data_IF_457499777696
#
_entry.id   IF_457499777696
#
_cell.length_a   1.000
_cell.length_b   1.000
_cell.length_c   1.000
_cell.angle_alpha   90.00
_cell.angle_beta   90.00
_cell.angle_gamma   90.00
#
_symmetry.space_group_name_H-M   'P 1'
#
loop_
_entity.id
_entity.type
_entity.pdbx_description
1 polymer ?
#
# COMPACT_ATOMS: atom_id res chain seq x y z
N UNK A 1 49.31 54.07 -64.23
CA UNK A 1 47.73 52.94 -63.61
C UNK A 1 47.50 52.11 -63.86
N UNK A 2 47.89 50.50 -63.37
CA UNK A 2 47.58 49.49 -63.52
C UNK A 2 46.82 48.72 -62.41
N UNK A 3 45.92 48.73 -62.52
CA UNK A 3 45.02 47.36 -61.02
C UNK A 3 44.94 46.49 -60.89
N UNK A 4 44.91 45.93 -59.56
CA UNK A 4 45.27 44.21 -59.09
C UNK A 4 44.15 43.65 -59.88
N UNK A 5 44.63 42.64 -60.03
CA UNK A 5 43.48 41.23 -59.55
C UNK A 5 44.61 40.21 -59.44
N UNK A 6 44.17 39.28 -57.66
CA UNK A 6 44.59 38.18 -57.19
C UNK A 6 43.51 37.53 -56.88
N UNK A 7 43.08 36.71 -57.26
CA UNK A 7 41.94 35.41 -56.73
C UNK A 7 41.94 35.24 -55.14
N UNK A 8 40.47 35.68 -54.88
CA UNK A 8 40.37 34.91 -53.10
C UNK A 8 39.93 33.38 -53.51
N UNK A 9 40.26 32.43 -53.27
CA UNK A 9 39.75 31.42 -53.33
C UNK A 9 39.29 30.92 -52.23
N UNK A 10 37.45 31.19 -51.92
CA UNK A 10 36.98 31.22 -50.87
C UNK A 10 36.60 29.25 -51.03
N UNK A 11 37.66 28.65 -49.53
CA UNK A 11 36.90 27.34 -49.52
C UNK A 11 35.92 26.75 -48.59
N UNK A 12 34.60 26.79 -49.20
CA UNK A 12 33.07 26.75 -48.19
C UNK A 12 33.66 25.11 -47.92
N UNK A 13 34.14 25.28 -46.43
CA UNK A 13 33.99 24.12 -45.64
C UNK A 13 32.69 23.94 -45.36
N UNK A 14 31.86 23.36 -46.29
CA UNK A 14 30.61 22.88 -45.65
C UNK A 14 30.27 22.39 -44.44
N UNK A 15 30.01 22.56 -43.02
CA UNK A 15 30.03 22.12 -41.56
C UNK A 15 28.94 20.58 -41.71
N UNK A 16 29.70 20.11 -42.20
CA UNK A 16 28.53 18.42 -42.05
C UNK A 16 28.41 17.91 -40.74
N UNK A 17 26.86 18.42 -40.14
CA UNK A 17 26.97 18.01 -38.72
C UNK A 17 26.42 16.41 -38.68
N UNK A 18 26.95 15.58 -37.87
CA UNK A 18 27.23 14.54 -37.69
C UNK A 18 25.59 14.30 -37.61
N UNK A 19 25.00 13.48 -38.60
CA UNK A 19 23.80 12.70 -38.87
C UNK A 19 23.62 11.60 -37.86
N UNK A 20 23.15 11.96 -36.94
CA UNK A 20 22.59 10.65 -36.07
C UNK A 20 21.49 9.98 -36.62
N UNK A 21 21.90 8.87 -37.59
CA UNK A 21 20.97 7.95 -38.23
C UNK A 21 19.74 7.64 -37.44
N UNK A 22 18.57 8.31 -37.29
CA UNK A 22 17.29 7.90 -36.72
C UNK A 22 16.29 7.67 -37.49
N UNK A 23 15.63 6.39 -36.96
CA UNK A 23 14.98 6.10 -37.64
C UNK A 23 13.25 6.40 -37.56
N UNK A 24 12.81 7.01 -38.58
CA UNK A 24 11.55 7.06 -37.96
C UNK A 24 10.48 6.18 -39.10
N UNK A 25 9.45 5.62 -37.93
CA UNK A 25 8.28 5.30 -39.09
C UNK A 25 7.49 5.62 -39.00
N UNK A 26 6.63 6.31 -39.99
CA UNK A 26 5.43 7.15 -40.41
C UNK A 26 5.21 8.57 -39.49
N UNK A 27 5.85 8.71 -39.30
CA UNK A 27 7.07 10.54 -38.74
C UNK A 27 8.21 10.51 -39.30
N UNK A 28 7.60 12.19 -40.01
CA UNK A 28 9.24 12.65 -40.72
C UNK A 28 9.95 13.29 -39.40
N UNK A 29 9.74 13.78 -38.36
CA UNK A 29 10.52 13.92 -36.84
C UNK A 29 10.54 13.34 -36.05
N UNK A 30 11.32 12.60 -35.78
CA UNK A 30 11.55 11.43 -34.91
C UNK A 30 12.47 11.72 -33.52
N UNK A 31 11.53 11.48 -32.84
CA UNK A 31 12.19 12.27 -31.25
C UNK A 31 13.13 11.27 -30.51
N UNK A 32 13.67 10.29 -31.11
CA UNK A 32 14.97 9.31 -30.57
C UNK A 32 15.68 9.01 -31.85
N UNK A 33 16.44 7.82 -31.23
CA UNK A 33 17.15 6.88 -32.45
C UNK A 33 16.35 6.00 -33.15
N UNK A 34 14.87 5.44 -32.52
CA UNK A 34 13.93 4.49 -32.85
C UNK A 34 12.53 5.21 -32.43
N UNK A 35 11.62 5.76 -33.43
CA UNK A 35 10.44 6.69 -33.48
C UNK A 35 9.18 6.20 -34.82
N UNK A 36 8.06 5.24 -33.88
CA UNK A 36 7.66 4.54 -34.67
C UNK A 36 5.53 5.62 -34.16
N UNK A 37 5.16 6.23 -35.05
CA UNK A 37 4.40 7.10 -35.17
C UNK A 37 2.69 6.16 -35.65
N UNK A 38 2.23 5.54 -35.17
CA UNK A 38 1.49 4.28 -35.98
C UNK A 38 -0.07 5.18 -36.63
N UNK A 39 -0.46 6.41 -35.30
CA UNK A 39 -1.49 7.28 -36.43
C UNK A 39 -1.30 8.33 -37.10
N UNK A 40 0.30 7.89 -37.56
CA UNK A 40 0.69 9.58 -38.34
C UNK A 40 0.56 10.52 -38.22
N UNK A 41 -0.23 11.01 -36.66
CA UNK A 41 -0.44 12.51 -36.20
C UNK A 41 0.46 12.88 -35.44
N UNK A 42 1.93 12.53 -35.50
CA UNK A 42 2.96 13.71 -34.96
C UNK A 42 3.65 14.63 -35.62
N UNK A 43 3.61 16.25 -34.82
CA UNK A 43 4.05 17.23 -35.86
C UNK A 43 5.66 17.34 -36.96
N UNK A 44 5.37 17.90 -37.53
CA UNK A 44 6.37 17.81 -38.48
C UNK A 44 8.14 18.21 -37.93
N UNK A 45 7.51 19.35 -36.96
CA UNK A 45 8.55 19.70 -35.90
C UNK A 45 8.11 20.11 -34.66
N UNK A 46 9.34 20.15 -33.70
CA UNK A 46 8.82 19.95 -32.22
C UNK A 46 8.44 18.70 -31.63
N UNK A 47 8.01 18.30 -30.47
CA UNK A 47 7.77 17.38 -29.34
C UNK A 47 6.31 17.34 -29.53
N UNK A 48 5.63 15.90 -30.06
CA UNK A 48 4.25 15.86 -29.82
C UNK A 48 3.95 15.48 -28.47
N UNK A 49 2.48 16.27 -28.57
CA UNK A 49 1.45 16.35 -27.56
C UNK A 49 1.48 15.25 -26.75
N UNK A 50 0.51 14.89 -25.52
CA UNK A 50 0.96 13.69 -25.09
C UNK A 50 -0.78 12.53 -25.62
N UNK A 51 -1.64 13.06 -26.45
CA UNK A 51 -2.58 12.54 -27.06
C UNK A 51 -1.66 11.38 -28.29
N UNK A 52 -0.66 12.12 -28.84
CA UNK A 52 -0.31 11.54 -30.39
C UNK A 52 0.51 10.74 -29.29
N UNK A 53 1.69 11.32 -28.54
CA UNK A 53 2.76 9.75 -28.04
C UNK A 53 1.78 8.81 -27.67
N UNK A 54 1.04 8.83 -27.09
CA UNK A 54 -0.17 7.42 -26.20
C UNK A 54 -0.24 6.65 -27.72
N UNK A 55 0.15 6.44 -28.81
CA UNK A 55 0.07 5.57 -29.89
C UNK A 55 1.10 5.46 -30.99
N UNK A 56 2.35 5.92 -30.25
CA UNK A 56 4.03 5.60 -30.05
C UNK A 56 4.39 4.58 -29.42
N UNK A 57 5.98 4.81 -30.33
CA UNK A 57 6.75 3.56 -29.53
C UNK A 57 7.90 4.35 -29.84
N UNK A 58 8.80 4.52 -29.04
CA UNK A 58 10.31 5.41 -29.00
C UNK A 58 11.29 4.47 -28.58
N UNK A 59 12.17 4.99 -28.66
CA UNK A 59 13.77 4.33 -28.52
C UNK A 59 14.34 5.65 -28.63
N UNK A 60 14.80 5.89 -27.22
CA UNK A 60 15.89 7.09 -26.99
C UNK A 60 17.13 6.77 -26.91
N UNK A 61 18.57 7.82 -27.34
CA UNK A 61 19.91 7.38 -27.40
C UNK A 61 20.08 6.97 -26.31
N UNK A 62 19.58 7.08 -24.79
CA UNK A 62 20.15 6.12 -24.07
C UNK A 62 20.25 5.54 -23.73
N UNK A 63 19.01 4.53 -24.79
CA UNK A 63 18.51 3.04 -24.60
C UNK A 63 17.47 2.75 -23.62
N UNK A 64 16.47 4.42 -23.60
CA UNK A 64 15.19 4.11 -23.44
C UNK A 64 14.07 3.44 -23.89
N UNK A 65 13.13 2.65 -23.60
CA UNK A 65 12.27 2.68 -24.72
C UNK A 65 10.73 3.34 -23.75
N UNK A 66 10.01 3.92 -24.77
CA UNK A 66 8.42 4.14 -24.37
C UNK A 66 7.92 3.67 -25.37
N UNK A 67 6.75 3.38 -24.70
CA UNK A 67 5.35 3.01 -25.47
C UNK A 67 4.24 3.74 -25.26
N UNK A 68 3.36 4.47 -26.06
CA UNK A 68 2.17 5.56 -25.15
C UNK A 68 3.07 7.28 -24.96
N UNK A 69 4.27 6.82 -25.07
CA UNK A 69 5.13 7.83 -23.54
C UNK A 69 6.49 8.17 -24.08
N UNK A 70 6.90 9.61 -23.67
CA UNK A 70 8.42 9.64 -23.54
C UNK A 70 9.31 9.24 -22.10
N UNK A 71 9.93 8.06 -22.32
CA UNK A 71 10.10 7.30 -21.45
C UNK A 71 11.01 7.86 -20.25
N UNK A 72 11.36 7.71 -19.04
CA UNK A 72 12.08 8.57 -17.77
C UNK A 72 12.48 7.43 -17.37
N UNK A 73 12.57 6.01 -17.60
CA UNK A 73 12.80 5.00 -17.02
C UNK A 73 13.11 3.72 -18.55
N UNK A 74 14.20 2.78 -18.10
CA UNK A 74 14.57 2.06 -19.29
C UNK A 74 13.29 1.37 -19.85
N UNK A 75 12.33 1.17 -19.37
CA UNK A 75 10.25 0.41 -19.55
C UNK A 75 9.88 0.76 -19.37
N UNK A 76 9.10 2.09 -20.48
CA UNK A 76 7.69 2.83 -19.68
C UNK A 76 6.73 2.62 -20.79
N UNK A 77 5.63 2.10 -20.18
CA UNK A 77 4.69 1.86 -20.86
C UNK A 77 3.57 3.31 -20.12
N UNK A 78 2.81 3.57 -20.95
CA UNK A 78 1.71 4.44 -20.92
C UNK A 78 0.46 3.90 -21.05
N UNK A 79 -0.01 2.63 -20.09
CA UNK A 79 -1.10 2.02 -20.95
C UNK A 79 -0.89 0.56 -20.04
N UNK A 80 -1.25 -0.94 -20.50
CA UNK A 80 -1.56 -1.11 -19.64
C UNK A 80 -0.32 -2.48 -20.40
N UNK A 81 0.55 -3.35 -19.49
CA UNK A 81 1.03 -4.18 -19.90
C UNK A 81 0.77 -5.82 -19.39
N UNK A 82 0.30 -6.07 -20.90
CA UNK A 82 0.10 -7.71 -20.73
C UNK A 82 1.32 -8.16 -20.99
N UNK A 83 1.65 -9.00 -19.92
CA UNK A 83 2.80 -10.47 -19.42
C UNK A 83 1.90 -11.84 -20.10
N UNK A 84 2.22 -13.03 -21.02
CA UNK A 84 1.19 -14.18 -20.96
C UNK A 84 2.21 -15.69 -21.75
N UNK A 85 1.98 -16.39 -21.13
CA UNK A 85 2.36 -17.97 -21.15
C UNK A 85 0.96 -18.16 -21.75
N UNK A 86 -0.44 -18.10 -21.98
CA UNK A 86 -1.84 -18.52 -21.70
C UNK A 86 -2.63 -17.45 -22.57
N UNK A 87 -4.09 -18.17 -21.96
CA UNK A 87 -5.13 -17.41 -22.52
C UNK A 87 -5.50 -16.42 -21.04
N UNK A 88 -5.63 -14.93 -21.72
CA UNK A 88 -6.52 -14.34 -20.25
C UNK A 88 -7.48 -14.10 -20.24
N UNK A 89 -8.25 -13.89 -19.05
CA UNK A 89 -9.47 -13.50 -18.61
C UNK A 89 -10.02 -12.54 -18.70
N UNK A 90 -10.71 -12.70 -19.94
CA UNK A 90 -11.54 -11.23 -20.08
C UNK A 90 -12.60 -10.14 -18.79
N UNK A 91 -11.21 -9.39 -18.30
CA UNK A 91 -11.57 -8.71 -17.07
C UNK A 91 -10.73 -7.32 -17.60
N UNK A 92 -11.52 -6.39 -17.54
CA UNK A 92 -10.55 -4.93 -17.86
C UNK A 92 -9.75 -4.70 -16.78
N UNK A 93 -8.29 -4.89 -16.57
CA UNK A 93 -7.51 -5.10 -15.88
C UNK A 93 -6.44 -4.11 -16.61
N UNK A 94 -5.79 -3.37 -15.98
CA UNK A 94 -5.38 -2.29 -16.25
C UNK A 94 -3.59 -2.43 -16.41
N UNK A 95 -3.77 -3.45 -15.54
CA UNK A 95 -2.20 -4.25 -15.49
C UNK A 95 -1.92 -5.45 -14.68
N UNK A 96 -1.51 -6.71 -15.48
CA UNK A 96 -0.98 -7.65 -14.51
C UNK A 96 -0.12 -8.41 -14.77
N UNK A 97 0.94 -8.44 -13.83
CA UNK A 97 1.82 -9.78 -13.86
C UNK A 97 1.64 -11.09 -13.14
N UNK A 98 1.30 -12.03 -13.83
CA UNK A 98 1.38 -13.02 -13.58
C UNK A 98 2.48 -13.79 -14.08
N UNK A 99 3.04 -14.88 -13.11
CA UNK A 99 3.79 -16.56 -13.76
C UNK A 99 3.10 -17.41 -13.16
N UNK A 100 3.51 -18.04 -14.28
CA UNK A 100 2.66 -19.90 -14.65
C UNK A 100 1.86 -19.84 -15.76
N UNK A 101 1.35 -20.45 -16.54
CA UNK A 101 0.27 -20.80 -17.25
C UNK A 101 -0.87 -20.95 -16.33
N UNK A 102 -2.06 -20.50 -17.01
CA UNK A 102 -3.52 -21.27 -16.38
C UNK A 102 -3.90 -22.41 -16.53
N UNK A 103 -3.24 -23.53 -15.53
CA UNK A 103 -3.66 -25.36 -15.84
C UNK A 103 -4.58 -25.45 -14.50
N UNK A 104 -5.18 -26.04 -14.71
CA UNK A 104 -6.25 -26.43 -13.11
C UNK A 104 -5.13 -27.42 -12.32
N UNK A 105 -5.01 -27.04 -11.33
CA UNK A 105 -4.20 -27.86 -10.51
C UNK A 105 -2.91 -27.27 -10.11
N UNK A 106 -2.18 -26.36 -10.75
CA UNK A 106 -0.79 -25.60 -10.26
C UNK A 106 -1.47 -24.17 -9.82
N UNK A 107 -0.59 -24.08 -8.78
CA UNK A 107 -1.35 -22.45 -7.78
C UNK A 107 -0.23 -21.31 -8.89
N UNK A 108 -1.33 -20.50 -8.93
CA UNK A 108 -0.56 -19.04 -9.50
C UNK A 108 -1.26 -18.03 -8.26
N UNK A 109 0.06 -17.13 -9.09
CA UNK A 109 0.34 -15.47 -8.47
C UNK A 109 0.21 -14.61 -9.43
N UNK A 110 -0.70 -13.66 -9.03
CA UNK A 110 -0.69 -12.28 -9.85
C UNK A 110 -1.20 -11.54 -8.97
N UNK A 111 -0.37 -10.20 -9.36
CA UNK A 111 -0.77 -9.15 -8.97
C UNK A 111 -1.18 -8.08 -9.95
N UNK A 112 -2.80 -7.74 -9.15
CA UNK A 112 -3.62 -7.10 -10.21
C UNK A 112 -3.80 -5.73 -9.51
N UNK A 113 -3.86 -4.69 -10.18
CA UNK A 113 -3.95 -3.29 -9.95
C UNK A 113 -5.88 -3.47 -10.58
N UNK A 114 -6.27 -3.63 -9.55
CA UNK A 114 -7.77 -3.87 -10.01
C UNK A 114 -8.60 -2.34 -10.27
N UNK A 115 -9.13 -1.97 -11.28
CA UNK A 115 -9.80 -0.49 -11.42
C UNK A 115 -11.55 -0.74 -11.93
N UNK A 116 -12.02 -2.44 -12.09
CA UNK A 116 -12.92 -2.49 -12.60
C UNK A 116 -14.04 -2.28 -11.69
N UNK A 117 -15.17 -1.55 -11.89
CA UNK A 117 -16.50 -1.26 -11.42
C UNK A 117 -16.43 -0.98 -9.44
N UNK A 118 -15.99 -0.25 -9.46
CA UNK A 118 -15.95 0.75 -8.03
C UNK A 118 -14.92 1.06 -6.95
N UNK A 119 -14.55 0.05 -6.70
CA UNK A 119 -13.22 -0.13 -5.42
C UNK A 119 -12.01 -0.56 -5.64
N UNK A 120 -10.90 0.00 -6.58
CA UNK A 120 -9.75 -0.47 -6.80
C UNK A 120 -9.45 -0.92 -5.49
N UNK A 121 -8.01 -1.97 -6.09
CA UNK A 121 -7.03 -1.89 -4.55
C UNK A 121 -5.76 -3.06 -5.13
N UNK A 122 -5.15 -3.54 -4.20
CA UNK A 122 -4.35 -4.63 -4.30
C UNK A 122 -4.36 -6.10 -3.72
N UNK A 123 -4.78 -7.06 -4.69
CA UNK A 123 -4.57 -8.33 -3.88
C UNK A 123 -3.82 -9.26 -4.41
N UNK A 124 -3.53 -10.12 -2.87
CA UNK A 124 -3.02 -11.31 -3.45
C UNK A 124 -3.60 -12.89 -3.34
N UNK A 125 -3.75 -13.24 -4.34
CA UNK A 125 -4.39 -14.57 -4.00
C UNK A 125 -3.20 -16.08 -4.54
N UNK A 126 -3.96 -16.93 -4.14
CA UNK A 126 -3.20 -18.21 -4.19
C UNK A 126 -4.21 -19.48 -4.49
N UNK A 127 -4.58 -19.67 -5.32
CA UNK A 127 -5.71 -20.93 -5.59
C UNK A 127 -4.74 -21.85 -6.00
N UNK A 128 -5.29 -23.68 -5.25
CA UNK A 128 -4.96 -25.09 -5.74
C UNK A 128 -5.97 -24.89 -7.73
N UNK A 129 -6.97 -24.35 -7.36
CA UNK A 129 -7.91 -23.98 -8.57
C UNK A 129 -9.30 -23.20 -8.68
N UNK A 130 -9.59 -22.94 -9.88
CA UNK A 130 -10.63 -21.94 -9.82
C UNK A 130 -10.21 -20.37 -10.26
N UNK A 131 -11.54 -20.27 -10.56
CA UNK A 131 -11.19 -18.28 -11.24
C UNK A 131 -11.56 -17.36 -9.34
N UNK A 132 -10.49 -16.46 -9.43
CA UNK A 132 -10.26 -15.76 -8.14
C UNK A 132 -11.69 -15.06 -8.14
N UNK A 133 -12.31 -14.91 -6.70
CA UNK A 133 -13.39 -14.20 -6.22
C UNK A 133 -12.58 -13.85 -4.97
N UNK A 134 -13.49 -12.76 -4.43
CA UNK A 134 -13.28 -12.27 -3.13
C UNK A 134 -12.71 -13.35 -2.00
N UNK A 135 -13.79 -13.96 -1.79
CA UNK A 135 -13.50 -15.05 -1.33
C UNK A 135 -12.42 -16.24 -0.76
N UNK A 136 -11.75 -16.40 -1.73
CA UNK A 136 -10.41 -17.34 -1.94
C UNK A 136 -9.07 -15.87 -2.27
N UNK A 137 -9.05 -14.81 -1.43
CA UNK A 137 -8.43 -13.80 -1.75
C UNK A 137 -7.19 -14.06 -0.18
N UNK A 138 -6.04 -14.89 -0.55
CA UNK A 138 -4.79 -14.83 0.72
C UNK A 138 -4.93 -13.58 1.53
N UNK A 139 -5.23 -11.98 0.87
CA UNK A 139 -5.06 -10.44 1.78
C UNK A 139 -5.77 -9.80 0.33
N UNK A 140 -5.73 -8.89 0.97
CA UNK A 140 -6.88 -7.88 0.07
C UNK A 140 -6.81 -6.18 0.99
N UNK A 141 -6.03 -5.47 0.36
CA UNK A 141 -5.91 -4.43 0.74
C UNK A 141 -6.48 -3.19 -0.60
N UNK A 142 -7.59 -2.82 0.60
CA UNK A 142 -8.72 -1.78 -0.68
C UNK A 142 -8.17 -0.58 -0.45
N UNK A 143 -8.51 0.56 -1.39
CA UNK A 143 -8.42 1.67 -2.13
C UNK A 143 -8.28 2.78 -1.06
N UNK A 144 -9.36 2.29 0.50
CA UNK A 144 -9.92 3.08 1.75
C UNK A 144 -8.49 2.86 2.31
N UNK A 145 -7.52 1.73 2.37
CA UNK A 145 -6.57 1.64 3.47
C UNK A 145 -7.00 0.13 4.03
N UNK A 146 -7.97 -0.03 3.88
CA UNK A 146 -8.36 -1.62 4.76
C UNK A 146 -7.90 -2.94 4.64
N UNK A 147 -7.08 -3.26 5.23
CA UNK A 147 -6.45 -4.94 5.09
C UNK A 147 -7.20 -5.97 5.38
N UNK A 148 -7.30 -6.98 4.48
CA UNK A 148 -7.81 -8.43 4.81
C UNK A 148 -7.47 -9.35 4.65
N UNK A 149 -7.02 -10.14 5.66
CA UNK A 149 -6.40 -11.54 5.66
C UNK A 149 -7.29 -12.31 6.37
N UNK A 150 -6.99 -13.94 5.95
CA UNK A 150 -7.82 -14.76 6.24
C UNK A 150 -7.00 -14.88 8.20
N UNK A 151 -6.06 -14.97 8.48
CA UNK A 151 -5.49 -14.52 9.80
C UNK A 151 -4.54 -13.86 9.55
N UNK A 152 -4.10 -13.55 11.28
CA UNK A 152 -2.47 -12.59 11.44
C UNK A 152 -2.31 -13.41 12.88
N UNK A 153 -0.83 -14.06 12.26
CA UNK A 153 -0.51 -14.97 13.19
C UNK A 153 1.54 -13.94 13.89
N UNK A 154 1.40 -13.25 14.65
CA UNK A 154 2.46 -12.76 14.80
C UNK A 154 3.22 -13.37 15.47
N UNK A 155 4.51 -14.01 15.34
CA UNK A 155 5.35 -14.36 16.33
C UNK A 155 5.66 -14.07 17.12
N UNK A 156 5.36 -15.11 18.37
CA UNK A 156 6.07 -15.02 19.57
C UNK A 156 6.99 -15.70 20.23
N UNK A 157 7.63 -16.67 19.41
CA UNK A 157 8.88 -17.56 20.16
C UNK A 157 9.30 -17.05 22.03
N UNK A 158 9.90 -17.22 22.63
CA UNK A 158 10.30 -17.26 23.53
C UNK A 158 11.82 -16.97 24.00
N UNK A 159 12.62 -17.43 22.38
CA UNK A 159 13.41 -17.27 21.32
C UNK A 159 14.00 -15.36 21.09
N UNK A 160 12.90 -15.16 20.69
CA UNK A 160 12.44 -13.91 19.88
C UNK A 160 12.68 -12.84 21.15
N UNK A 161 12.67 -12.98 22.31
CA UNK A 161 12.23 -12.04 23.63
C UNK A 161 13.46 -12.19 24.31
N UNK A 162 13.42 -10.94 24.91
CA UNK A 162 14.89 -10.90 25.82
C UNK A 162 14.21 -9.64 27.17
N UNK A 163 14.35 -9.96 28.70
CA UNK A 163 14.05 -8.87 29.51
C UNK A 163 12.73 -8.92 29.78
N UNK A 164 11.94 -10.47 29.75
CA UNK A 164 10.43 -10.78 30.13
C UNK A 164 10.06 -10.62 31.58
N UNK A 165 9.24 -9.84 31.81
CA UNK A 165 8.60 -9.37 33.17
C UNK A 165 7.09 -9.35 33.32
N UNK A 166 6.46 -9.60 34.53
CA UNK A 166 4.86 -9.73 34.29
C UNK A 166 4.62 -8.63 33.90
N UNK A 167 2.96 -8.58 33.35
CA UNK A 167 2.43 -7.69 33.04
C UNK A 167 1.88 -6.80 34.43
N UNK A 168 2.31 -5.76 35.20
CA UNK A 168 1.86 -5.54 36.63
C UNK A 168 1.09 -4.77 36.85
N UNK A 169 0.46 -4.23 35.91
CA UNK A 169 -0.65 -3.65 35.81
C UNK A 169 -1.58 -3.75 35.20
N UNK A 170 -2.85 -3.78 35.28
CA UNK A 170 -4.01 -4.71 34.62
C UNK A 170 -5.27 -3.71 34.49
N UNK A 171 -5.62 -3.98 35.86
CA UNK A 171 -7.67 -3.63 36.37
C UNK A 171 -6.96 -1.58 36.62
N UNK A 172 -6.46 -1.40 36.79
CA UNK A 172 -5.92 -0.26 37.08
C UNK A 172 -5.51 0.91 36.20
N UNK A 173 -4.94 0.24 35.08
CA UNK A 173 -4.72 0.48 33.50
C UNK A 173 -6.56 0.93 32.84
N UNK A 174 -7.09 -0.58 32.87
CA UNK A 174 -8.09 -0.81 32.06
C UNK A 174 -9.15 0.53 32.67
N UNK A 175 -9.41 0.46 34.01
CA UNK A 175 -10.63 1.26 34.88
C UNK A 175 -10.29 2.93 34.32
N UNK A 176 -9.45 3.40 33.67
CA UNK A 176 -8.79 4.48 33.27
C UNK A 176 -9.18 4.70 32.24
N UNK A 177 -9.00 3.75 31.38
CA UNK A 177 -9.68 3.90 29.96
C UNK A 177 -10.96 4.29 29.17
N UNK A 178 -11.64 5.12 28.86
CA UNK A 178 -12.86 5.28 28.42
C UNK A 178 -12.99 4.74 27.01
N UNK A 179 -13.96 3.80 26.88
CA UNK A 179 -14.26 3.18 25.53
C UNK A 179 -15.59 4.61 25.20
N UNK A 180 -15.02 4.78 23.66
CA UNK A 180 -15.93 5.68 22.92
C UNK A 180 -16.53 5.41 21.79
N UNK A 181 -17.75 5.72 21.42
CA UNK A 181 -18.18 5.91 20.01
C UNK A 181 -17.98 7.04 19.24
N UNK A 182 -17.44 6.87 17.76
CA UNK A 182 -16.95 8.45 17.17
C UNK A 182 -17.09 7.95 15.58
N UNK A 183 -16.81 9.24 14.92
CA UNK A 183 -17.11 9.21 13.13
C UNK A 183 -15.41 9.66 13.05
N UNK A 184 -15.52 9.41 12.45
CA UNK A 184 -13.60 9.39 11.62
C UNK A 184 -13.42 9.74 10.32
N UNK A 185 -12.91 10.61 9.82
CA UNK A 185 -12.61 11.46 8.81
C UNK A 185 -11.03 9.83 8.18
N UNK A 186 -11.20 9.98 6.65
CA UNK A 186 -10.10 9.49 6.32
C UNK A 186 -8.64 9.94 6.40
N UNK A 187 -8.66 11.15 6.47
CA UNK A 187 -6.80 11.75 6.77
C UNK A 187 -7.44 13.28 6.92
N UNK A 188 -5.98 14.00 7.25
CA UNK A 188 -6.64 15.45 7.85
C UNK A 188 -7.17 16.08 6.90
N UNK A 189 -7.02 16.35 5.54
CA UNK A 189 -7.58 17.10 5.16
C UNK A 189 -9.10 16.80 4.08
N UNK A 190 -9.49 15.53 5.25
CA UNK A 190 -11.12 15.60 5.01
C UNK A 190 -12.10 15.41 5.27
N UNK A 191 -13.13 16.66 5.06
CA UNK A 191 -14.00 17.18 5.46
C UNK A 191 -15.44 16.48 5.89
N UNK A 192 -15.17 15.38 5.29
CA UNK A 192 -16.33 14.23 6.01
C UNK A 192 -16.46 12.98 6.60
N UNK A 193 -16.96 12.79 7.86
CA UNK A 193 -16.91 11.90 8.33
C UNK A 193 -17.40 10.48 8.44
N UNK A 194 -17.08 9.89 7.44
CA UNK A 194 -17.79 8.95 6.41
C UNK A 194 -18.00 7.62 7.31
N UNK A 195 -17.11 7.17 8.50
CA UNK A 195 -16.85 6.22 9.32
C UNK A 195 -17.72 5.64 10.73
N UNK A 196 -18.17 4.98 11.45
CA UNK A 196 -18.52 4.93 12.33
C UNK A 196 -18.13 3.98 12.87
N UNK A 197 -17.55 4.09 14.40
CA UNK A 197 -16.05 3.19 14.87
C UNK A 197 -16.79 3.16 16.32
N UNK A 198 -15.96 1.79 17.76
CA UNK A 198 -15.66 2.15 18.50
C UNK A 198 -14.86 1.70 18.97
N UNK A 199 -13.85 2.43 19.73
CA UNK A 199 -12.69 2.62 19.78
C UNK A 199 -12.10 3.54 21.40
N UNK A 200 -10.75 4.29 21.20
CA UNK A 200 -10.23 4.78 22.35
C UNK A 200 -9.54 6.05 21.41
N UNK A 201 -9.82 6.98 22.33
CA UNK A 201 -8.52 8.03 22.00
C UNK A 201 -6.92 8.01 22.35
N UNK A 202 -6.34 7.91 21.74
CA UNK A 202 -5.02 7.77 21.67
C UNK A 202 -4.25 8.50 22.82
N UNK A 203 -5.09 9.62 22.74
CA UNK A 203 -4.08 10.86 23.35
C UNK A 203 -4.69 10.48 24.63
N UNK A 204 -5.91 9.72 25.02
CA UNK A 204 -6.30 9.34 26.49
C UNK A 204 -5.40 8.45 26.98
N UNK A 205 -5.16 6.77 26.07
CA UNK A 205 -4.27 5.70 26.33
C UNK A 205 -2.56 5.87 26.39
N UNK A 206 -2.29 7.18 25.68
CA UNK A 206 -0.56 7.51 25.96
C UNK A 206 -0.25 8.10 27.28
N UNK A 207 -1.03 8.48 28.23
CA UNK A 207 -1.00 8.88 29.69
C UNK A 207 -1.39 7.89 30.73
N UNK A 208 -1.45 7.00 30.13
CA UNK A 208 -2.03 5.60 31.13
C UNK A 208 -1.03 4.32 30.68
N UNK A 209 -1.04 4.31 29.26
CA UNK A 209 -0.28 2.93 28.64
C UNK A 209 0.42 3.37 27.47
N UNK A 210 1.59 4.33 27.59
CA UNK A 210 2.42 4.68 26.16
C UNK A 210 3.10 3.87 25.45
N UNK A 211 2.97 2.36 25.77
CA UNK A 211 3.64 1.92 24.85
C UNK A 211 3.05 1.22 23.92
N UNK A 212 1.46 1.35 23.58
CA UNK A 212 1.04 1.04 22.77
C UNK A 212 0.09 2.15 21.63
N UNK A 213 0.71 2.96 22.12
CA UNK A 213 0.80 4.07 21.56
C UNK A 213 1.95 4.57 20.27
N UNK A 214 1.65 4.57 19.19
CA UNK A 214 2.95 4.75 18.19
C UNK A 214 2.31 6.49 17.29
N UNK A 215 3.40 7.00 17.20
CA UNK A 215 3.67 8.38 16.64
C UNK A 215 3.93 8.44 15.67
N UNK A 216 3.17 8.83 14.51
CA UNK A 216 3.70 9.02 13.05
C UNK A 216 5.06 9.37 12.76
N UNK A 217 5.95 9.07 11.58
CA UNK A 217 7.43 9.73 11.71
C UNK A 217 7.14 11.01 10.28
N UNK A 218 6.27 11.72 10.58
CA UNK A 218 5.80 12.87 9.31
C UNK A 218 5.28 14.27 10.51
N UNK A 219 5.09 15.12 9.21
CA UNK A 219 4.61 16.84 10.21
C UNK A 219 3.39 16.75 10.72
N UNK A 220 2.12 15.60 10.14
CA UNK A 220 1.35 15.73 11.17
C UNK A 220 1.32 15.06 12.49
N UNK A 221 2.52 14.16 12.87
CA UNK A 221 2.57 13.19 14.31
C UNK A 221 1.16 12.46 14.62
N UNK A 222 0.66 12.07 13.55
CA UNK A 222 -1.06 11.33 13.91
C UNK A 222 -0.25 10.00 14.93
N UNK A 223 -1.17 9.61 15.84
CA UNK A 223 -1.21 8.67 16.66
C UNK A 223 -2.08 7.71 16.66
N UNK A 224 -1.57 6.26 16.86
CA UNK A 224 -2.07 5.10 16.42
C UNK A 224 -1.85 4.40 17.72
N UNK A 225 -2.95 2.95 18.09
CA UNK A 225 -3.13 2.11 18.78
C UNK A 225 -3.19 1.03 18.38
N UNK A 226 -2.15 0.28 19.08
CA UNK A 226 -2.05 -1.17 19.04
C UNK A 226 -3.01 -1.89 19.50
N UNK A 227 -4.49 -2.37 19.30
CA UNK A 227 -4.99 -3.18 20.08
C UNK A 227 -4.81 -4.25 20.71
N UNK A 228 -3.89 -5.02 19.62
CA UNK A 228 -3.40 -6.62 19.84
C UNK A 228 -2.58 -6.46 21.38
N UNK A 229 -1.64 -5.57 21.48
CA UNK A 229 -1.19 -5.34 22.55
C UNK A 229 -2.05 -5.00 24.25
N UNK A 230 -3.31 -4.59 23.70
CA UNK A 230 -4.34 -4.44 24.96
C UNK A 230 -4.74 -5.67 25.68
N UNK A 231 -4.45 -7.04 24.75
CA UNK A 231 -5.17 -7.77 25.22
C UNK A 231 -4.87 -8.41 26.38
N UNK A 232 -2.82 -8.78 26.34
CA UNK A 232 -2.30 -8.90 27.79
C UNK A 232 -2.59 -8.45 29.20
N UNK A 233 -3.38 -6.87 28.74
CA UNK A 233 -3.21 -5.89 29.63
C UNK A 233 -4.62 -6.26 30.57
N UNK A 234 -6.01 -7.00 29.64
CA UNK A 234 -7.15 -7.23 29.30
C UNK A 234 -7.27 -8.37 30.88
N UNK A 235 -6.40 -9.30 29.98
CA UNK A 235 -5.92 -10.98 30.94
C UNK A 235 -5.67 -10.61 32.15
N UNK A 236 -4.50 -9.92 32.43
CA UNK A 236 -4.14 -9.52 33.81
C UNK A 236 -5.26 -8.56 34.43
N UNK A 237 -5.99 -7.57 33.90
CA UNK A 237 -6.82 -6.96 34.97
C UNK A 237 -8.19 -7.79 34.79
N UNK A 238 -8.36 -9.17 34.32
CA UNK A 238 -9.69 -10.09 34.78
C UNK A 238 -8.59 -10.86 35.68
N UNK A 239 -7.25 -11.23 35.77
CA UNK A 239 -6.75 -11.82 36.93
C UNK A 239 -6.96 -11.50 38.22
N UNK A 240 -6.26 -9.60 38.41
CA UNK A 240 -6.84 -8.97 39.15
C UNK A 240 -8.05 -8.67 39.73
N UNK A 241 -9.13 -8.78 39.09
CA UNK A 241 -10.69 -8.67 39.42
C UNK A 241 -10.96 -10.10 40.12
N UNK A 242 -10.79 -11.29 39.57
CA UNK A 242 -10.93 -12.79 39.97
C UNK A 242 -10.22 -12.44 41.43
N UNK A 243 -8.67 -12.50 41.53
CA UNK A 243 -8.39 -12.14 42.85
C UNK A 243 -9.44 -11.17 43.91
N UNK A 244 -9.76 -10.00 43.87
CA UNK A 244 -10.60 -9.59 44.88
C UNK A 244 -12.13 -10.13 44.64
N UNK A 245 -12.95 -10.77 43.56
CA UNK A 245 -13.54 -11.70 43.82
C UNK A 245 -13.10 -12.47 45.14
N UNK A 246 -12.34 -13.52 44.76
CA UNK A 246 -12.14 -14.35 46.16
C UNK A 246 -11.68 -13.98 47.30
N UNK A 247 -11.15 -12.91 47.87
CA UNK A 247 -10.79 -11.79 48.99
C UNK A 247 -12.38 -11.55 49.52
N UNK A 248 -12.96 -10.69 48.26
CA UNK A 248 -14.44 -10.70 48.82
C UNK A 248 -15.49 -11.44 49.37
N UNK A 249 -15.25 -12.50 48.85
CA UNK A 249 -16.19 -13.59 49.07
C UNK A 249 -15.55 -14.59 50.46
N UNK A 250 -13.86 -14.42 50.54
CA UNK A 250 -13.82 -14.84 51.84
C UNK A 250 -14.21 -14.24 52.81
N UNK A 251 -14.31 -13.03 52.92
CA UNK A 251 -14.64 -11.67 53.98
C UNK A 251 -16.03 -11.96 54.03
N UNK A 252 -17.09 -11.85 53.37
CA UNK A 252 -18.27 -12.17 53.28
C UNK A 252 -18.86 -13.60 53.92
N UNK A 253 -18.14 -14.82 53.52
CA UNK A 253 -18.29 -15.66 54.55
C UNK A 253 -17.86 -16.17 56.16
N UNK A 254 -16.76 -15.02 56.10
CA UNK A 254 -16.43 -14.76 57.48
C UNK A 254 -16.80 -14.14 58.43
N UNK A 255 -17.48 -12.93 57.70
CA UNK A 255 -18.34 -12.04 58.61
C UNK A 255 -20.00 -13.09 58.66
N UNK A 256 -20.81 -13.94 57.89
CA UNK A 256 -21.45 -14.79 58.31
C UNK A 256 -21.35 -15.69 58.77
N UNK A 257 -20.36 -15.88 59.26
CA UNK A 257 -20.02 -16.85 60.72
C UNK A 257 -20.39 -16.73 61.70
N UNK A 258 -19.37 -15.39 61.98
CA UNK A 258 -19.58 -14.41 63.00
C UNK A 258 -21.13 -14.31 63.29
N UNK A 259 -21.54 -13.59 62.52
CA UNK A 259 -23.21 -13.12 62.51
C UNK A 259 -24.10 -14.25 63.51
N UNK A 260 -23.74 -15.51 62.60
CA UNK A 260 -24.53 -16.57 62.85
C UNK A 260 -24.13 -17.21 64.65
N UNK A 261 -22.84 -17.16 64.79
CA UNK A 261 -22.37 -17.24 66.45
C UNK A 261 -23.15 -16.21 67.37
N UNK A 262 -23.16 -14.59 67.18
CA UNK A 262 -23.67 -13.53 67.32
C UNK A 262 -25.35 -13.57 68.02
N UNK A 263 -25.90 -14.10 67.22
CA UNK A 263 -27.32 -14.73 66.75
C UNK A 263 -28.01 -15.66 67.56
N UNK A 264 -26.68 -17.00 68.19
CA UNK A 264 -27.10 -17.99 69.06
C UNK A 264 -26.70 -17.63 70.51
N UNK A 265 -25.69 -16.18 70.61
CA UNK A 265 -25.55 -15.76 71.98
C UNK A 265 -27.22 -14.91 72.43
N UNK A 266 -27.73 -14.32 72.23
CA UNK A 266 -29.11 -13.74 72.33
C UNK A 266 -30.43 -14.79 71.84
#
# INVERSE_FOLDING_TARGET
MKQFFTPLFLLAIGACSPLVAQMGVQTSNPQGVFHIDAAKDNPTTGAPAPAQLANDVLVTSTGTVGIGTNPRTKLEVFGSIGMVGGTFPNTTNLAAIGWNIIESGVGFNEYVNYRGTGNGGHRFYSLTSGTPTLSNSLSYLNINGQWSAAEFNPTSDIRLKRNIKPVERGLDVILKLRPVSYEKKTNLESTEYNTKEIGFIAQEIRKVLPDVVKEANDADKLLSVNYDSLVPVLAKAIQELNAKVDELTSKVQKLESENTKLKKQH
#
